data_IF_767983482361
#
_entry.id   IF_767983482361
#
_cell.length_a   1.000
_cell.length_b   1.000
_cell.length_c   1.000
_cell.angle_alpha   90.00
_cell.angle_beta   90.00
_cell.angle_gamma   90.00
#
_symmetry.space_group_name_H-M   'P 1'
#
loop_
_entity.id
_entity.type
_entity.pdbx_description
1 polymer ?
#
# COMPACT_ATOMS: atom_id res chain seq x y z
N UNK A 1 -0.65 5.58 -9.25
CA UNK A 1 -2.38 5.83 -9.38
C UNK A 1 -2.58 6.21 -7.84
N UNK A 2 -1.72 6.80 -6.94
CA UNK A 2 -1.68 7.88 -5.80
C UNK A 2 -3.07 8.94 -5.95
N UNK A 3 -2.81 9.74 -7.04
CA UNK A 3 -4.09 10.67 -7.44
C UNK A 3 -5.47 10.39 -7.30
N UNK A 4 -5.42 8.90 -8.36
CA UNK A 4 -6.53 8.73 -8.54
C UNK A 4 -7.38 7.80 -7.23
N UNK A 5 -6.55 7.37 -6.48
CA UNK A 5 -7.04 7.18 -5.23
C UNK A 5 -7.24 8.16 -4.31
N UNK A 6 -6.67 9.15 -4.31
CA UNK A 6 -7.03 10.45 -3.76
C UNK A 6 -8.60 10.75 -3.77
N UNK A 7 -8.93 11.07 -5.62
CA UNK A 7 -10.25 11.30 -6.36
C UNK A 7 -11.36 10.60 -5.44
N UNK A 8 -11.27 9.13 -5.59
CA UNK A 8 -11.78 8.36 -5.49
C UNK A 8 -12.50 8.16 -3.69
N UNK A 9 -11.55 8.56 -3.01
CA UNK A 9 -11.21 8.13 -1.13
C UNK A 9 -11.79 9.94 -1.20
N UNK A 10 -12.46 10.90 -2.01
CA UNK A 10 -13.15 12.07 -1.10
C UNK A 10 -14.57 11.53 -2.42
N UNK A 11 -15.02 10.20 -2.52
CA UNK A 11 -16.50 10.02 -3.92
C UNK A 11 -17.47 9.68 -2.86
N UNK A 12 -18.57 9.64 -3.06
CA UNK A 12 -19.45 8.96 -2.24
C UNK A 12 -19.02 7.39 -2.45
N UNK A 13 -19.87 6.55 -1.39
CA UNK A 13 -19.80 5.11 -1.50
C UNK A 13 -20.29 4.27 -2.37
N UNK A 14 -19.56 3.35 -2.92
CA UNK A 14 -18.69 2.67 -2.67
C UNK A 14 -17.52 2.70 -3.14
N UNK A 15 -17.61 4.43 -3.78
CA UNK A 15 -16.65 4.66 -4.98
C UNK A 15 -15.00 4.58 -3.81
N UNK A 16 -15.45 5.48 -2.57
CA UNK A 16 -14.49 5.50 -1.49
C UNK A 16 -14.06 4.35 -0.85
N UNK A 17 -14.43 3.43 -0.97
CA UNK A 17 -13.62 1.66 -0.09
C UNK A 17 -12.86 1.67 -1.64
N UNK A 18 -12.88 1.73 -3.05
CA UNK A 18 -12.46 1.16 -4.03
C UNK A 18 -10.97 2.05 -3.55
N UNK A 19 -10.76 3.12 -3.55
CA UNK A 19 -10.05 3.71 -3.37
C UNK A 19 -8.55 3.38 -2.61
N UNK A 20 -9.02 2.14 -1.67
CA UNK A 20 -8.15 1.35 -1.32
C UNK A 20 -7.42 0.43 -2.11
N UNK A 21 -8.04 -0.01 -2.96
CA UNK A 21 -7.14 -0.47 -4.43
C UNK A 21 -6.13 -0.01 -4.86
N UNK A 22 -6.61 1.41 -4.94
CA UNK A 22 -5.87 2.48 -5.97
C UNK A 22 -4.53 2.90 -4.98
N UNK A 23 -4.66 2.74 -3.65
CA UNK A 23 -3.90 3.16 -2.67
C UNK A 23 -2.80 1.77 -2.81
N UNK A 24 -3.05 0.90 -2.23
CA UNK A 24 -2.41 -0.35 -2.79
C UNK A 24 -1.49 -0.73 -4.01
N UNK A 25 -2.21 -0.48 -4.75
CA UNK A 25 -1.72 -0.53 -6.28
C UNK A 25 -0.54 0.22 -6.34
N UNK A 26 -0.37 1.48 -5.85
CA UNK A 26 0.55 2.84 -5.81
C UNK A 26 1.45 2.69 -5.25
N UNK A 27 1.51 1.72 -3.51
CA UNK A 27 2.74 1.00 -2.65
C UNK A 27 3.43 0.16 -3.35
N UNK A 28 2.43 -0.53 -3.76
CA UNK A 28 3.05 -1.78 -4.73
C UNK A 28 4.08 -1.53 -5.61
N UNK A 29 3.44 -0.67 -6.73
CA UNK A 29 4.13 -0.58 -7.88
C UNK A 29 5.58 0.49 -7.66
N UNK A 30 5.50 1.40 -6.17
CA UNK A 30 6.72 1.91 -5.77
C UNK A 30 7.55 0.99 -5.40
N UNK A 31 7.63 0.05 -4.24
CA UNK A 31 8.19 -1.01 -3.75
C UNK A 31 8.76 -1.94 -4.88
N UNK A 32 7.87 -2.31 -6.01
CA UNK A 32 8.54 -3.01 -7.45
C UNK A 32 9.65 -2.47 -7.82
N UNK A 33 9.63 -1.00 -7.91
CA UNK A 33 10.49 0.03 -8.58
C UNK A 33 11.61 -0.14 -7.65
N UNK A 34 11.47 0.40 -6.59
CA UNK A 34 12.63 0.27 -5.23
C UNK A 34 13.29 -1.09 -5.82
N UNK A 35 12.81 -2.33 -5.25
CA UNK A 35 13.09 -3.66 -5.83
C UNK A 35 13.62 -4.17 -6.78
N UNK A 36 13.68 -3.40 -8.17
CA UNK A 36 14.19 -3.42 -9.30
C UNK A 36 15.41 -2.74 -8.94
N UNK A 37 15.36 -1.70 -9.22
CA UNK A 37 16.50 -0.37 -8.62
C UNK A 37 17.74 -1.37 -7.53
N UNK A 38 17.13 -1.67 -6.62
CA UNK A 38 18.17 -2.46 -5.91
C UNK A 38 18.78 -3.83 -6.29
N UNK A 39 18.61 -4.27 -7.32
CA UNK A 39 18.31 -5.86 -8.05
C UNK A 39 18.30 -6.69 -6.60
N UNK A 40 17.04 -6.24 -6.01
CA UNK A 40 16.26 -7.27 -4.90
C UNK A 40 15.09 -7.32 -5.37
N UNK A 41 14.62 -8.72 -6.54
CA UNK A 41 13.72 -8.86 -6.75
C UNK A 41 13.58 -10.90 -6.64
N UNK A 42 12.45 -11.47 -6.67
CA UNK A 42 12.24 -12.41 -7.41
C UNK A 42 10.96 -12.69 -7.76
N UNK A 43 10.76 -13.31 -8.83
CA UNK A 43 9.74 -13.56 -9.61
C UNK A 43 7.61 -13.48 -9.48
N UNK A 44 7.95 -13.26 -8.04
CA UNK A 44 6.35 -13.59 -7.44
C UNK A 44 6.65 -13.24 -5.96
N UNK A 45 6.79 -11.83 -5.50
CA UNK A 45 6.96 -11.53 -4.37
C UNK A 45 5.77 -10.81 -4.08
N UNK A 46 5.29 -11.58 -2.51
CA UNK A 46 3.94 -10.82 -2.03
C UNK A 46 4.00 -9.54 -1.78
N UNK A 47 3.32 -8.43 -1.77
CA UNK A 47 3.30 -6.99 -1.16
C UNK A 47 3.95 -7.06 -0.14
N UNK A 48 3.94 -7.75 1.04
CA UNK A 48 5.26 -7.53 2.36
C UNK A 48 6.63 -8.06 2.03
N UNK A 49 6.67 -8.96 1.67
CA UNK A 49 7.74 -9.27 1.13
C UNK A 49 8.89 -8.34 0.58
N UNK A 50 8.39 -7.64 -0.48
CA UNK A 50 9.49 -6.12 -0.62
C UNK A 50 9.71 -5.74 0.51
N UNK A 51 9.27 -4.90 1.38
CA UNK A 51 9.55 -4.91 2.37
C UNK A 51 11.03 -5.21 3.38
N UNK A 52 10.92 -6.96 3.06
CA UNK A 52 11.89 -7.36 3.75
C UNK A 52 12.83 -7.82 2.71
N UNK A 53 13.01 -7.56 1.42
CA UNK A 53 14.05 -7.59 0.19
C UNK A 53 14.82 -6.36 0.34
N UNK A 54 14.25 -5.00 0.18
CA UNK A 54 14.42 -3.92 -0.07
C UNK A 54 15.28 -3.62 1.25
N UNK A 55 14.88 -4.15 2.72
CA UNK A 55 15.45 -3.61 3.61
C UNK A 55 16.67 -4.54 4.38
N UNK A 56 16.79 -5.27 3.73
CA UNK A 56 18.35 -6.31 3.63
C UNK A 56 19.38 -5.62 2.36
N UNK A 57 18.85 -5.13 1.83
CA UNK A 57 19.83 -4.04 0.48
C UNK A 57 20.12 -2.54 1.04
N UNK A 58 19.38 -2.07 1.71
CA UNK A 58 19.08 -0.61 2.70
C UNK A 58 21.11 -0.96 3.62
N UNK A 59 21.71 0.35 3.36
CA UNK A 59 22.59 0.72 3.66
C UNK A 59 22.07 1.18 5.08
N UNK A 60 22.93 0.47 6.14
CA UNK A 60 23.12 1.39 7.95
C UNK A 60 22.06 1.50 8.47
N UNK A 61 20.97 0.09 8.09
CA UNK A 61 19.99 -0.22 9.48
C UNK A 61 19.03 0.46 8.69
N UNK A 62 19.00 1.12 7.96
CA UNK A 62 17.58 2.16 7.28
C UNK A 62 16.76 0.80 6.82
N UNK A 63 15.39 0.82 7.71
CA UNK A 63 14.28 -0.03 7.31
C UNK A 63 13.55 0.94 6.37
N UNK A 64 12.88 0.72 5.09
CA UNK A 64 11.30 1.32 5.23
C UNK A 64 10.37 1.58 5.83
N UNK A 65 9.95 2.32 6.26
CA UNK A 65 8.86 2.88 7.22
C UNK A 65 7.41 2.67 7.10
N UNK A 66 6.50 2.39 8.36
CA UNK A 66 5.48 2.23 8.02
C UNK A 66 5.24 0.67 7.68
N UNK A 67 5.76 -0.08 7.80
CA UNK A 67 5.54 -1.92 7.08
C UNK A 67 4.06 -2.33 8.03
N UNK A 68 3.77 -1.74 9.13
CA UNK A 68 3.32 -2.13 9.75
C UNK A 68 1.28 -1.98 9.46
N UNK A 69 1.83 -0.26 9.45
CA UNK A 69 0.55 0.08 8.57
C UNK A 69 0.22 -0.06 7.11
N UNK A 70 1.13 -0.72 6.26
CA UNK A 70 0.91 -1.06 5.33
C UNK A 70 0.74 -2.65 5.29
N UNK A 71 0.92 -3.28 6.03
CA UNK A 71 0.12 -4.42 6.04
C UNK A 71 -1.41 -4.27 6.87
N UNK A 72 -1.64 -3.34 7.45
CA UNK A 72 -3.15 -3.19 8.08
C UNK A 72 -3.96 -2.71 6.69
N UNK A 73 -3.52 -1.88 5.59
CA UNK A 73 -4.17 -1.73 4.39
C UNK A 73 -4.15 -3.00 3.21
N UNK A 74 -3.10 -3.59 3.18
CA UNK A 74 -3.42 -4.70 2.49
C UNK A 74 -4.36 -5.68 3.09
N UNK A 75 -4.40 -5.98 4.55
CA UNK A 75 -5.72 -6.71 4.86
C UNK A 75 -6.69 -6.08 4.52
N UNK A 76 -7.21 -4.85 4.72
CA UNK A 76 -8.06 -4.59 4.62
C UNK A 76 -8.82 -4.90 3.01
N UNK A 77 -7.34 -4.72 2.26
CA UNK A 77 -7.92 -4.62 1.11
C UNK A 77 -8.24 -5.89 0.42
N UNK A 78 -7.68 -6.73 0.82
CA UNK A 78 -8.22 -8.62 1.50
C UNK A 78 -9.67 -8.47 1.22
N UNK A 79 -9.66 -7.73 2.55
CA UNK A 79 -11.14 -8.25 2.65
C UNK A 79 -12.47 -7.33 2.15
N UNK A 80 -11.99 -6.24 1.19
CA UNK A 80 -12.55 -5.60 0.22
C UNK A 80 -12.74 -6.82 -1.04
N UNK A 81 -11.72 -7.30 -1.28
CA UNK A 81 -11.67 -8.04 -2.42
C UNK A 81 -12.44 -9.71 -2.47
N UNK A 82 -11.98 -10.36 -1.29
CA UNK A 82 -12.75 -11.50 -1.40
C UNK A 82 -13.96 -11.35 -0.57
N UNK A 83 -14.17 -10.82 0.31
CA UNK A 83 -15.33 -10.94 1.16
C UNK A 83 -16.49 -9.66 1.09
N UNK A 84 -16.04 -9.04 0.12
CA UNK A 84 -17.13 -7.63 -0.36
C UNK A 84 -17.04 -6.68 1.35
N UNK A 85 -16.22 -6.47 1.79
CA UNK A 85 -16.34 -5.77 3.41
C UNK A 85 -15.99 -4.62 2.81
N UNK A 86 -17.14 -3.58 2.78
CA UNK A 86 -16.11 -1.99 2.94
C UNK A 86 -15.68 -1.56 4.32
N UNK A 87 -14.87 -1.15 4.22
CA UNK A 87 -13.88 -0.77 5.12
C UNK A 87 -15.11 0.92 5.65
N UNK A 88 -14.76 0.96 7.27
CA UNK A 88 -15.48 2.18 7.31
C UNK A 88 -14.94 3.72 7.07
N UNK A 89 -15.71 4.47 7.27
CA UNK A 89 -15.22 5.87 6.49
C UNK A 89 -13.82 6.47 7.61
N UNK A 90 -14.06 6.27 8.90
CA UNK A 90 -12.84 6.40 9.62
C UNK A 90 -11.32 5.49 9.24
N UNK A 91 -11.29 4.45 8.62
CA UNK A 91 -10.73 3.65 8.74
C UNK A 91 -9.84 4.01 7.13
N UNK A 92 -11.01 4.41 6.32
CA UNK A 92 -10.23 4.98 4.54
C UNK A 92 -9.64 6.21 4.99
N UNK A 93 -10.04 7.05 5.87
CA UNK A 93 -9.05 8.47 6.37
C UNK A 93 -7.53 8.12 7.14
N UNK A 94 -8.12 7.08 7.81
CA UNK A 94 -6.65 6.66 8.06
C UNK A 94 -5.68 6.17 7.20
N UNK A 95 -6.37 5.17 6.01
CA UNK A 95 -5.19 4.34 4.77
C UNK A 95 -5.16 5.66 3.76
N UNK A 96 -5.50 6.56 4.08
CA UNK A 96 -5.22 7.74 3.18
C UNK A 96 -4.25 8.28 4.02
N UNK A 97 -4.52 8.99 4.81
CA UNK A 97 -3.17 9.53 5.86
C UNK A 97 -1.89 8.23 5.56
N UNK A 98 -1.99 6.88 6.03
CA UNK A 98 -0.75 6.55 6.04
C UNK A 98 -0.38 6.41 4.32
N UNK A 99 -1.20 6.44 3.58
CA UNK A 99 -0.49 6.58 1.94
C UNK A 99 0.08 7.73 1.38
N UNK A 100 -0.40 8.83 1.77
CA UNK A 100 0.24 9.81 2.20
C UNK A 100 1.59 10.20 2.86
N UNK A 101 1.96 9.61 4.24
CA UNK A 101 2.51 9.72 4.51
C UNK A 101 3.98 8.65 4.40
N UNK A 102 3.30 7.60 3.38
CA UNK A 102 4.57 6.93 2.57
C UNK A 102 5.41 7.72 1.39
N UNK A 103 4.92 8.66 1.00
CA UNK A 103 5.06 9.10 0.03
C UNK A 103 5.90 10.09 0.52
N UNK A 104 5.63 10.93 1.24
CA UNK A 104 6.30 12.11 2.16
C UNK A 104 7.28 12.01 2.72
#
# INVERSE_FOLDING_TARGET
>A
MYNIGLQQSHGPEPLCSIALLSFHDSAELFLHLSSEYLNSGGNDLSFMKYFDFINQKLPDGKEIAQKESMRRLNKARVSLKHNGTLPAKIELDAFRSTISFFFF
#
